data_IF_018216637080
#
_entry.id   IF_018216637080
#
_cell.length_a   1.000
_cell.length_b   1.000
_cell.length_c   1.000
_cell.angle_alpha   90.00
_cell.angle_beta   90.00
_cell.angle_gamma   90.00
#
_symmetry.space_group_name_H-M   'P 1'
#
loop_
_entity.id
_entity.type
_entity.pdbx_description
1 polymer ?
#
# COMPACT_ATOMS: atom_id res chain seq x y z
N UNK A 1 -16.92 -57.41 -31.51
CA UNK A 1 -17.60 -57.79 -30.18
C UNK A 1 -17.84 -56.53 -28.53
N UNK A 2 -18.66 -56.50 -28.93
CA UNK A 2 -19.34 -56.10 -27.23
C UNK A 2 -19.42 -54.31 -27.28
N UNK A 3 -19.72 -53.77 -27.49
CA UNK A 3 -19.89 -52.34 -26.60
C UNK A 3 -20.53 -52.25 -26.14
N UNK A 4 -20.83 -52.70 -24.90
CA UNK A 4 -22.30 -52.72 -23.99
C UNK A 4 -22.11 -52.70 -22.20
N UNK A 5 -21.12 -51.73 -21.86
CA UNK A 5 -21.27 -51.78 -20.52
C UNK A 5 -21.28 -50.29 -20.11
N UNK A 6 -21.82 -49.05 -20.96
CA UNK A 6 -22.69 -47.66 -20.36
C UNK A 6 -23.60 -47.62 -20.06
N UNK A 7 -24.76 -48.30 -20.52
CA UNK A 7 -25.87 -48.12 -20.01
C UNK A 7 -26.53 -48.30 -18.76
N UNK A 8 -25.92 -49.13 -18.15
CA UNK A 8 -26.80 -50.22 -16.75
C UNK A 8 -26.48 -48.85 -15.79
N UNK A 9 -25.39 -47.63 -15.70
CA UNK A 9 -25.20 -46.69 -15.39
C UNK A 9 -26.17 -45.71 -14.92
N UNK A 10 -26.52 -44.93 -16.46
CA UNK A 10 -27.64 -43.95 -16.75
C UNK A 10 -28.85 -44.67 -16.43
N UNK A 11 -29.06 -45.63 -16.40
CA UNK A 11 -30.65 -46.33 -15.79
C UNK A 11 -30.54 -46.54 -13.98
N UNK A 12 -29.89 -46.03 -13.29
CA UNK A 12 -30.19 -45.93 -11.81
C UNK A 12 -30.82 -44.71 -11.23
N UNK A 13 -32.08 -45.22 -10.63
CA UNK A 13 -33.00 -44.00 -10.40
C UNK A 13 -32.02 -42.74 -9.95
N UNK A 14 -31.00 -42.51 -9.16
CA UNK A 14 -30.21 -41.49 -8.57
C UNK A 14 -29.83 -40.57 -9.85
N UNK A 15 -29.43 -41.15 -11.29
CA UNK A 15 -29.26 -40.41 -12.57
C UNK A 15 -30.49 -39.82 -12.80
N UNK A 16 -31.35 -40.17 -12.89
CA UNK A 16 -32.68 -39.95 -13.37
C UNK A 16 -33.20 -39.01 -13.03
N UNK A 17 -33.07 -38.80 -11.37
CA UNK A 17 -33.78 -38.13 -10.26
C UNK A 17 -33.19 -36.53 -10.19
N UNK A 18 -31.41 -37.32 -9.97
CA UNK A 18 -30.49 -36.06 -9.85
C UNK A 18 -29.77 -35.47 -11.20
N UNK A 19 -29.30 -36.25 -11.94
CA UNK A 19 -28.33 -36.04 -12.60
C UNK A 19 -29.05 -35.52 -13.66
N UNK A 20 -30.23 -35.82 -14.12
CA UNK A 20 -31.10 -35.09 -15.46
C UNK A 20 -31.59 -34.32 -15.33
N UNK A 21 -31.65 -33.64 -14.30
CA UNK A 21 -32.48 -32.15 -13.81
C UNK A 21 -31.29 -30.72 -14.17
N UNK A 22 -31.63 -30.41 -14.66
CA UNK A 22 -30.33 -28.76 -14.82
C UNK A 22 -30.25 -28.07 -14.09
N UNK A 23 -31.22 -27.96 -13.03
CA UNK A 23 -31.81 -27.03 -11.95
C UNK A 23 -30.45 -27.91 -11.27
N UNK A 24 -30.68 -28.52 -10.67
CA UNK A 24 -29.93 -29.76 -9.76
C UNK A 24 -28.38 -29.88 -10.01
N UNK A 25 -28.24 -29.89 -11.12
CA UNK A 25 -26.84 -29.55 -12.43
C UNK A 25 -26.00 -28.33 -11.83
N UNK A 26 -27.27 -27.26 -12.04
CA UNK A 26 -26.25 -25.52 -11.84
C UNK A 26 -26.58 -25.51 -10.61
N UNK A 27 -27.36 -26.11 -9.45
CA UNK A 27 -27.06 -25.92 -7.92
C UNK A 27 -25.42 -26.56 -7.87
N UNK A 28 -25.02 -27.89 -8.22
CA UNK A 28 -23.78 -29.05 -7.95
C UNK A 28 -22.78 -28.04 -8.48
N UNK A 29 -22.60 -27.09 -9.51
CA UNK A 29 -21.88 -26.33 -10.50
C UNK A 29 -21.29 -25.12 -9.54
N UNK A 30 -22.92 -24.29 -9.23
CA UNK A 30 -22.63 -23.41 -8.16
C UNK A 30 -21.73 -23.63 -6.85
N UNK A 31 -22.32 -24.49 -6.26
CA UNK A 31 -21.96 -25.37 -5.21
C UNK A 31 -19.98 -25.90 -5.18
N UNK A 32 -19.81 -26.35 -6.08
CA UNK A 32 -18.17 -26.31 -6.80
C UNK A 32 -17.66 -25.26 -6.39
N UNK A 33 -17.74 -24.21 -7.37
CA UNK A 33 -17.44 -23.19 -7.83
C UNK A 33 -17.39 -22.09 -6.23
N UNK A 34 -18.12 -22.49 -5.24
CA UNK A 34 -18.59 -21.77 -4.07
C UNK A 34 -17.37 -22.70 -2.87
N UNK A 35 -17.13 -23.72 -3.09
CA UNK A 35 -16.47 -24.71 -2.33
C UNK A 35 -14.41 -24.04 -3.08
N UNK A 36 -14.31 -24.16 -4.06
CA UNK A 36 -13.35 -23.50 -4.99
C UNK A 36 -13.03 -22.16 -4.42
N UNK A 37 -13.56 -21.08 -4.38
CA UNK A 37 -13.64 -19.95 -3.86
C UNK A 37 -13.23 -19.92 -2.70
N UNK A 38 -14.06 -20.52 -1.50
CA UNK A 38 -13.91 -21.28 0.00
C UNK A 38 -12.62 -21.57 0.45
N UNK A 39 -12.21 -22.56 -0.81
CA UNK A 39 -10.52 -22.77 -0.54
C UNK A 39 -9.65 -22.03 -0.63
N UNK A 40 -9.82 -20.98 -1.79
CA UNK A 40 -8.72 -20.07 -2.14
C UNK A 40 -8.40 -18.91 -1.14
N UNK A 41 -9.62 -18.67 -0.54
CA UNK A 41 -10.02 -17.88 0.80
C UNK A 41 -9.30 -18.12 1.59
N UNK A 42 -9.27 -19.49 2.22
CA UNK A 42 -8.51 -20.34 3.22
C UNK A 42 -7.17 -20.15 2.94
N UNK A 43 -6.71 -20.54 1.87
CA UNK A 43 -5.24 -20.88 1.18
C UNK A 43 -4.79 -19.14 1.02
N UNK A 44 -5.10 -18.01 0.81
CA UNK A 44 -4.86 -16.31 0.33
C UNK A 44 -3.78 -16.78 1.69
N UNK A 45 -4.36 -16.45 3.29
CA UNK A 45 -3.35 -16.31 4.37
C UNK A 45 -1.71 -16.12 4.00
N UNK A 46 -1.59 -17.61 3.49
CA UNK A 46 -0.25 -18.19 3.04
C UNK A 46 0.59 -16.82 2.72
N UNK A 47 0.02 -16.08 1.16
CA UNK A 47 0.72 -15.22 0.89
C UNK A 47 0.93 -14.30 1.74
N UNK A 48 0.22 -14.23 2.64
CA UNK A 48 -0.20 -12.08 3.64
C UNK A 48 1.51 -12.18 3.93
N UNK A 49 2.62 -12.35 4.13
CA UNK A 49 4.10 -12.28 5.03
C UNK A 49 4.63 -11.91 3.56
N UNK A 50 4.14 -12.27 2.42
CA UNK A 50 5.13 -11.71 1.55
C UNK A 50 4.62 -10.40 0.66
N UNK A 51 3.32 -10.03 0.92
CA UNK A 51 2.99 -8.69 0.74
C UNK A 51 2.97 -8.03 1.74
N UNK A 52 2.83 -8.04 2.96
CA UNK A 52 3.30 -7.64 4.22
C UNK A 52 4.48 -7.30 4.08
N UNK A 53 5.23 -7.97 3.74
CA UNK A 53 7.28 -7.85 3.92
C UNK A 53 7.76 -6.67 2.76
N UNK A 54 6.55 -6.77 1.34
CA UNK A 54 6.75 -6.00 0.33
C UNK A 54 6.40 -4.69 0.84
N UNK A 55 5.13 -4.86 1.27
CA UNK A 55 4.57 -3.17 1.88
C UNK A 55 5.27 -2.35 3.10
N UNK A 56 5.72 -3.14 3.97
CA UNK A 56 7.02 -2.64 5.38
C UNK A 56 7.85 -2.03 4.62
N UNK A 57 8.49 -2.75 3.31
CA UNK A 57 9.93 -2.40 2.68
C UNK A 57 9.98 -1.49 1.70
N UNK A 58 8.20 -1.81 1.07
CA UNK A 58 8.46 -0.72 -0.05
C UNK A 58 8.65 0.66 0.13
N UNK A 59 8.51 1.32 1.11
CA UNK A 59 8.12 3.00 1.32
C UNK A 59 9.75 3.28 1.66
N UNK A 60 10.77 2.51 2.42
CA UNK A 60 12.25 3.16 2.79
C UNK A 60 12.80 2.52 0.98
N UNK A 61 12.15 1.86 0.42
CA UNK A 61 13.08 1.28 -0.94
C UNK A 61 12.72 3.16 -2.04
N UNK A 62 11.48 3.13 -1.84
CA UNK A 62 11.08 4.09 -3.29
C UNK A 62 11.42 5.20 -2.52
N UNK A 63 12.02 5.50 -1.13
CA UNK A 63 12.45 6.74 -0.41
C UNK A 63 13.83 6.62 -1.34
N UNK A 64 14.53 5.42 -1.05
CA UNK A 64 15.91 4.98 -1.15
C UNK A 64 16.21 5.70 -2.74
N UNK A 65 15.15 4.92 -3.51
CA UNK A 65 14.99 5.29 -4.92
C UNK A 65 15.36 6.59 -5.53
N UNK A 66 14.51 7.25 -4.84
CA UNK A 66 14.42 8.54 -5.38
C UNK A 66 15.71 9.68 -4.89
N UNK A 67 15.86 9.39 -3.67
CA UNK A 67 17.20 9.73 -3.04
C UNK A 67 18.39 9.89 -3.65
N UNK A 68 18.68 8.17 -3.85
CA UNK A 68 19.64 8.36 -5.06
C UNK A 68 19.71 8.81 -6.79
N UNK A 69 18.72 8.79 -7.04
CA UNK A 69 18.30 9.42 -8.32
C UNK A 69 18.60 11.17 -8.46
N UNK A 70 18.10 11.75 -6.68
CA UNK A 70 18.39 13.29 -6.17
C UNK A 70 20.09 13.57 -6.36
N UNK A 71 20.50 12.53 -5.32
CA UNK A 71 21.93 12.94 -4.73
C UNK A 71 22.91 12.94 -5.81
N UNK A 72 23.04 11.58 -7.08
CA UNK A 72 23.49 11.51 -7.83
C UNK A 72 24.03 12.62 -8.56
N UNK A 73 23.14 13.84 -9.10
CA UNK A 73 23.42 14.83 -9.80
C UNK A 73 24.40 15.86 -9.31
N UNK A 74 23.77 15.66 -7.66
CA UNK A 74 24.48 16.32 -6.78
C UNK A 74 26.23 15.98 -6.58
N UNK A 75 25.93 14.73 -6.72
CA UNK A 75 27.79 14.03 -6.74
C UNK A 75 28.77 14.31 -7.72
N UNK A 76 27.60 14.65 -9.15
CA UNK A 76 28.91 15.05 -10.11
C UNK A 76 28.43 16.27 -10.41
N UNK A 77 27.97 17.09 -9.19
CA UNK A 77 28.09 18.58 -9.72
C UNK A 77 29.72 18.95 -8.64
N UNK A 78 30.11 18.29 -7.50
CA UNK A 78 31.16 17.73 -6.88
C UNK A 78 32.60 17.58 -7.47
N UNK A 79 32.19 16.05 -8.23
CA UNK A 79 33.14 15.74 -8.99
C UNK A 79 33.81 16.40 -9.90
N UNK A 80 33.13 17.39 -10.22
CA UNK A 80 33.43 18.36 -11.53
C UNK A 80 34.79 19.14 -10.88
N UNK A 81 34.20 19.72 -9.54
CA UNK A 81 35.12 20.31 -8.80
C UNK A 81 37.00 19.65 -8.54
N UNK A 82 37.13 18.31 -9.35
CA UNK A 82 37.98 17.67 -9.20
C UNK A 82 38.47 16.31 -8.06
N UNK A 83 37.01 16.74 -7.26
CA UNK A 83 37.01 15.44 -6.18
C UNK A 83 36.77 14.17 -6.82
N UNK A 84 37.79 13.30 -6.10
CA UNK A 84 37.26 11.60 -6.54
C UNK A 84 36.03 11.35 -6.14
N UNK A 85 34.99 10.24 -6.58
CA UNK A 85 33.65 9.93 -6.60
C UNK A 85 33.55 9.24 -5.09
N UNK A 86 34.46 8.81 -4.33
CA UNK A 86 33.93 8.13 -3.04
C UNK A 86 34.27 9.67 -1.67
N UNK A 87 34.82 10.30 -1.98
CA UNK A 87 34.69 11.95 -1.39
C UNK A 87 33.55 12.71 -1.65
N UNK A 88 33.50 12.90 -2.80
CA UNK A 88 32.36 13.61 -3.15
C UNK A 88 30.81 12.82 -2.53
N UNK A 89 30.55 11.26 -2.47
CA UNK A 89 29.88 11.03 -1.80
C UNK A 89 29.90 10.96 -0.25
N UNK A 90 30.58 11.37 0.33
CA UNK A 90 31.12 11.41 1.80
C UNK A 90 30.54 12.88 2.17
N UNK A 91 30.83 13.44 1.24
CA UNK A 91 30.77 15.36 0.88
C UNK A 91 29.36 15.24 1.27
N UNK A 92 28.44 14.72 0.21
CA UNK A 92 27.09 15.09 -0.07
C UNK A 92 26.42 14.56 1.32
N UNK A 93 26.65 13.30 1.70
CA UNK A 93 25.94 12.73 2.75
C UNK A 93 26.52 13.39 4.10
N UNK A 94 27.35 13.95 4.10
CA UNK A 94 27.96 14.52 5.40
C UNK A 94 26.84 16.13 5.24
N UNK A 95 27.13 16.79 4.34
CA UNK A 95 26.09 17.88 4.60
C UNK A 95 24.45 17.70 4.37
N UNK A 96 24.31 16.71 3.62
CA UNK A 96 22.48 16.13 3.98
C UNK A 96 22.41 15.66 5.33
N UNK A 97 23.35 15.28 5.75
CA UNK A 97 22.81 14.55 7.41
C UNK A 97 23.06 15.84 8.22
N UNK A 98 24.06 16.98 8.39
CA UNK A 98 23.58 18.19 8.85
C UNK A 98 22.44 18.73 8.52
N UNK A 99 22.09 18.68 7.22
CA UNK A 99 21.14 19.70 7.23
C UNK A 99 19.66 18.92 7.71
N UNK A 100 20.08 17.70 7.48
CA UNK A 100 18.31 17.31 8.31
C UNK A 100 18.16 17.12 9.56
N UNK A 101 19.58 17.27 10.56
CA UNK A 101 19.78 17.59 12.01
C UNK A 101 19.32 19.18 12.21
N UNK A 102 20.02 20.21 11.38
CA UNK A 102 19.59 21.32 11.41
C UNK A 102 17.89 21.61 11.29
N UNK A 103 17.61 21.15 9.86
CA UNK A 103 16.26 21.07 9.81
C UNK A 103 15.18 20.54 10.52
N UNK A 104 15.41 19.40 10.67
CA UNK A 104 14.91 18.96 12.05
C UNK A 104 14.79 19.74 13.78
N UNK A 105 15.47 20.00 14.11
CA UNK A 105 16.20 21.38 15.00
C UNK A 105 15.56 22.16 15.17
N UNK A 106 14.93 23.11 13.54
CA UNK A 106 14.36 24.30 13.48
C UNK A 106 12.90 23.88 13.53
N UNK A 107 12.47 22.70 12.54
CA UNK A 107 11.22 22.76 12.36
C UNK A 107 10.61 22.43 13.17
N UNK A 108 10.78 21.32 14.15
CA UNK A 108 9.99 20.96 15.15
C UNK A 108 9.39 22.17 16.15
N UNK A 109 10.45 23.20 16.97
CA UNK A 109 10.10 23.84 17.96
C UNK A 109 9.08 25.16 16.64
N UNK A 110 9.81 25.37 15.43
CA UNK A 110 8.82 26.55 14.69
C UNK A 110 7.32 25.86 14.54
N UNK A 111 6.99 24.60 14.83
CA UNK A 111 5.71 23.93 14.16
C UNK A 111 4.96 24.16 15.11
N UNK A 112 5.53 23.72 16.78
CA UNK A 112 4.87 24.05 17.89
C UNK A 112 4.63 25.14 18.34
N UNK A 113 5.64 26.50 18.09
CA UNK A 113 5.27 27.57 18.33
C UNK A 113 3.99 28.11 17.18
N UNK A 114 4.26 28.03 15.61
CA UNK A 114 3.06 28.28 15.29
C UNK A 114 1.29 27.16 15.34
N UNK A 115 2.01 26.09 15.86
CA UNK A 115 0.33 25.84 16.71
C UNK A 115 -0.22 26.35 17.96
N UNK A 116 1.02 26.68 19.02
CA UNK A 116 0.81 27.75 20.02
C UNK A 116 0.20 29.31 19.48
N UNK A 117 0.60 29.16 18.90
CA UNK A 117 -0.09 30.93 18.59
C UNK A 117 -1.40 30.76 17.52
N UNK A 118 -1.55 29.57 17.15
CA UNK A 118 -2.76 29.57 16.39
C UNK A 118 -3.80 28.98 17.62
N UNK A 119 -3.37 28.38 18.32
CA UNK A 119 -4.48 28.05 19.79
C UNK A 119 -4.74 29.14 20.44
N UNK A 120 -3.83 29.97 20.47
CA UNK A 120 -3.76 31.27 21.38
C UNK A 120 -4.61 32.27 20.72
N UNK A 121 -4.55 32.34 19.73
CA UNK A 121 -5.63 33.01 18.70
C UNK A 121 -6.90 32.57 18.37
N UNK A 122 -6.82 31.48 18.53
CA UNK A 122 -8.11 30.59 18.09
C UNK A 122 -9.46 31.36 18.20
N UNK A 123 -9.50 31.76 19.58
CA UNK A 123 -10.56 32.33 20.46
C UNK A 123 -10.72 33.63 20.12
N UNK A 124 -9.78 34.47 19.60
CA UNK A 124 -9.91 36.34 18.80
C UNK A 124 -10.55 35.97 17.41
N UNK A 125 -10.29 34.86 16.54
CA UNK A 125 -10.92 34.94 15.54
C UNK A 125 -12.26 34.20 15.26
N UNK A 126 -12.51 33.62 16.35
CA UNK A 126 -13.68 33.21 16.96
C UNK A 126 -15.21 34.64 17.37
N UNK A 127 -14.14 35.20 17.90
CA UNK A 127 -14.70 36.79 18.24
C UNK A 127 -14.50 37.42 17.27
N UNK A 128 -13.66 37.48 16.31
CA UNK A 128 -14.09 38.25 15.13
C UNK A 128 -15.05 37.96 14.78
N UNK A 129 -15.43 36.35 13.90
CA UNK A 129 -16.20 36.38 13.45
C UNK A 129 -17.64 36.13 13.29
N UNK A 130 -17.75 36.39 14.74
CA UNK A 130 -19.25 36.93 15.80
C UNK A 130 -19.48 37.63 15.55
N UNK A 131 -18.79 38.92 15.74
CA UNK A 131 -18.81 40.40 15.40
C UNK A 131 -18.99 40.68 14.11
N UNK A 132 -18.77 40.14 13.76
CA UNK A 132 -18.77 40.61 11.79
C UNK A 132 -20.30 40.25 11.69
N UNK A 133 -21.09 38.98 12.41
CA UNK A 133 -21.85 38.35 11.89
C UNK A 133 -23.48 39.37 12.52
N UNK A 134 -22.76 40.30 13.58
CA UNK A 134 -23.78 40.86 14.54
C UNK A 134 -24.34 42.06 13.73
N UNK A 135 -22.87 42.83 12.93
CA UNK A 135 -22.80 44.25 12.06
C UNK A 135 -24.14 43.54 10.84
N UNK A 136 -24.50 42.70 10.15
CA UNK A 136 -25.42 42.31 9.02
C UNK A 136 -26.93 42.12 9.38
#
# INVERSE_FOLDING_TARGET
>A
MSRKKTEKFSETWFFMWILNNQVVMAFLILLLIGLTVLIFTKISPIFSPVIQFLTIIMLPLVISMLLYYLIKPLVLLVEKTGLNRTMSILLIYAILALLLVWGISTAIPNLQDQILILIRNAPSYIARANSETERW
#
